data_IF_911851279976
#
_entry.id   IF_911851279976
#
_cell.length_a   1.000
_cell.length_b   1.000
_cell.length_c   1.000
_cell.angle_alpha   90.00
_cell.angle_beta   90.00
_cell.angle_gamma   90.00
#
_symmetry.space_group_name_H-M   'P 1'
#
loop_
_entity.id
_entity.type
_entity.pdbx_description
1 polymer ?
#
# COMPACT_ATOMS: atom_id res chain seq x y z
N UNK A 1 14.51 2.78 32.63
CA UNK A 1 14.91 2.55 30.79
C UNK A 1 15.08 3.73 29.95
N UNK A 2 15.82 4.19 29.31
CA UNK A 2 15.57 5.40 28.64
C UNK A 2 15.18 4.43 27.13
N UNK A 3 14.34 5.28 26.14
CA UNK A 3 13.78 4.43 25.43
C UNK A 3 14.01 5.86 24.12
N UNK A 4 14.35 6.05 22.74
CA UNK A 4 14.91 7.01 21.73
C UNK A 4 13.90 6.51 20.74
N UNK A 5 13.69 6.96 19.81
CA UNK A 5 12.76 7.12 18.38
C UNK A 5 13.55 8.26 17.54
N UNK A 6 13.97 8.13 16.62
CA UNK A 6 14.86 8.80 15.77
C UNK A 6 14.01 9.02 14.18
N UNK A 7 12.52 8.83 14.06
CA UNK A 7 12.01 8.54 13.35
C UNK A 7 12.11 7.44 12.16
N UNK A 8 12.49 8.13 10.82
CA UNK A 8 12.39 6.59 9.83
C UNK A 8 13.27 7.54 8.33
N UNK A 9 13.46 6.47 7.80
CA UNK A 9 14.33 7.28 6.56
C UNK A 9 15.71 8.05 6.50
N UNK A 10 15.98 7.92 7.63
CA UNK A 10 17.37 8.33 8.25
C UNK A 10 17.10 10.01 8.13
N UNK A 11 16.18 10.17 8.47
CA UNK A 11 16.45 11.73 8.49
C UNK A 11 16.77 12.56 9.90
N UNK A 12 16.65 11.54 10.75
CA UNK A 12 17.38 12.25 12.25
C UNK A 12 18.60 11.31 12.87
N UNK A 13 19.10 11.48 14.34
CA UNK A 13 19.83 10.23 14.40
C UNK A 13 19.68 10.55 16.13
N UNK A 14 19.23 9.94 17.46
CA UNK A 14 19.26 9.58 18.33
C UNK A 14 20.67 9.22 19.06
N UNK A 15 20.58 10.01 20.36
CA UNK A 15 21.71 10.10 20.77
C UNK A 15 21.32 10.23 22.28
N UNK A 16 21.92 9.00 22.91
CA UNK A 16 21.95 8.57 24.64
C UNK A 16 23.05 8.40 24.88
N UNK A 17 22.80 9.47 25.95
CA UNK A 17 24.44 9.71 27.20
C UNK A 17 23.89 8.86 28.28
N UNK A 18 24.38 7.95 28.78
CA UNK A 18 24.33 7.34 30.10
C UNK A 18 26.00 7.36 30.53
N UNK A 19 24.77 7.78 32.10
CA UNK A 19 26.58 7.77 33.33
C UNK A 19 26.25 6.67 34.06
N UNK A 20 26.93 5.86 34.11
CA UNK A 20 27.37 4.35 34.43
C UNK A 20 28.14 4.39 36.05
N UNK A 21 27.37 4.01 37.25
CA UNK A 21 28.12 3.93 38.08
C UNK A 21 28.80 2.72 38.57
N UNK A 22 30.14 2.23 38.20
CA UNK A 22 30.91 0.78 38.49
C UNK A 22 30.75 0.58 39.97
N UNK A 23 30.69 1.32 41.11
CA UNK A 23 30.05 1.06 42.64
C UNK A 23 29.10 0.32 42.43
N UNK A 24 28.29 1.35 42.17
CA UNK A 24 26.30 0.70 42.03
C UNK A 24 26.41 -0.35 41.42
N UNK A 25 27.05 -0.34 39.95
CA UNK A 25 26.89 -1.66 39.35
C UNK A 25 25.37 -1.22 38.61
N UNK A 26 25.05 -0.04 38.36
CA UNK A 26 23.83 1.03 37.63
C UNK A 26 23.68 2.19 37.15
N UNK A 27 23.27 2.26 36.27
CA UNK A 27 23.23 3.57 35.44
C UNK A 27 22.51 4.26 36.39
N UNK A 28 23.00 5.65 37.23
CA UNK A 28 22.64 6.45 37.51
C UNK A 28 22.10 7.87 36.78
N UNK A 29 22.33 8.24 35.81
CA UNK A 29 21.86 9.41 35.17
C UNK A 29 21.44 8.51 33.77
N UNK A 30 20.75 9.14 32.75
CA UNK A 30 20.67 8.95 31.03
C UNK A 30 19.48 10.30 30.90
N UNK A 31 20.32 10.62 29.96
CA UNK A 31 19.66 11.89 29.17
C UNK A 31 19.76 11.58 27.20
N UNK A 32 18.80 11.73 26.80
CA UNK A 32 18.67 12.01 25.22
C UNK A 32 17.97 12.79 24.36
N UNK A 33 18.70 12.75 23.44
CA UNK A 33 18.46 13.94 22.50
C UNK A 33 18.25 13.41 21.06
N UNK A 34 17.22 13.87 19.99
CA UNK A 34 17.50 13.53 18.70
C UNK A 34 17.57 15.14 18.16
N UNK A 35 18.35 14.35 16.97
CA UNK A 35 19.10 15.34 16.27
C UNK A 35 18.78 15.35 14.38
N UNK A 36 18.00 16.20 13.97
CA UNK A 36 17.78 16.15 12.39
C UNK A 36 18.69 16.06 11.70
N UNK A 37 19.02 15.61 10.61
CA UNK A 37 20.30 15.76 9.89
C UNK A 37 19.76 16.44 8.94
N UNK A 38 19.34 16.95 9.00
CA UNK A 38 18.64 18.87 8.33
C UNK A 38 19.81 19.73 8.86
N UNK A 39 19.61 19.87 10.27
CA UNK A 39 19.81 20.62 11.11
C UNK A 39 21.75 20.44 11.48
N UNK A 40 22.26 19.66 11.49
CA UNK A 40 23.75 19.12 11.41
C UNK A 40 24.54 19.54 10.33
N UNK A 41 25.80 19.98 10.71
CA UNK A 41 26.65 20.75 9.36
C UNK A 41 27.08 19.38 8.84
N UNK A 42 27.26 19.84 7.29
CA UNK A 42 27.66 18.63 6.65
C UNK A 42 28.77 18.09 6.36
N UNK A 43 29.27 17.35 6.73
CA UNK A 43 30.94 16.97 6.92
C UNK A 43 30.93 15.75 5.33
N UNK A 44 32.00 16.34 4.80
CA UNK A 44 32.21 15.43 3.37
C UNK A 44 32.99 14.08 3.96
N UNK A 45 32.49 13.11 3.93
CA UNK A 45 33.56 12.29 3.67
C UNK A 45 33.88 11.59 2.70
N UNK A 46 35.39 11.85 1.85
CA UNK A 46 35.59 11.15 0.80
C UNK A 46 35.96 9.62 0.91
N UNK A 47 36.30 9.11 1.98
CA UNK A 47 36.48 7.94 1.66
C UNK A 47 34.93 6.89 1.65
N UNK A 48 34.28 7.31 2.74
CA UNK A 48 32.38 6.80 2.54
C UNK A 48 32.07 7.31 1.16
N UNK A 49 32.35 8.42 0.46
CA UNK A 49 31.69 8.31 -1.10
C UNK A 49 32.16 7.57 -1.98
N UNK A 50 33.62 7.51 -1.96
CA UNK A 50 34.28 6.49 -2.70
C UNK A 50 33.81 5.03 -2.45
N UNK A 51 33.96 4.76 -1.82
CA UNK A 51 33.32 3.54 -0.93
C UNK A 51 31.48 2.99 -1.54
N UNK A 52 31.17 4.33 -1.91
CA UNK A 52 29.53 4.09 -1.88
C UNK A 52 29.18 4.55 -3.48
N UNK A 53 30.00 5.30 -4.42
CA UNK A 53 30.08 5.81 -5.19
C UNK A 53 29.27 4.27 -6.25
N UNK A 54 30.42 3.51 -6.20
CA UNK A 54 30.15 1.94 -7.18
C UNK A 54 28.82 1.67 -6.91
N UNK A 55 28.52 1.33 -5.74
CA UNK A 55 27.32 0.67 -4.89
C UNK A 55 26.08 1.87 -5.56
N UNK A 56 25.32 2.67 -5.44
CA UNK A 56 25.31 3.85 -5.91
C UNK A 56 25.36 3.92 -7.71
N UNK A 57 25.97 3.87 -8.51
CA UNK A 57 26.16 3.66 -9.60
C UNK A 57 25.02 2.25 -10.40
N UNK A 58 25.49 1.20 -9.57
CA UNK A 58 24.78 0.13 -9.78
C UNK A 58 23.55 -0.14 -9.83
N UNK A 59 22.90 1.14 -8.38
CA UNK A 59 21.65 0.93 -8.63
C UNK A 59 20.98 1.95 -9.15
N UNK A 60 21.20 3.49 -9.42
CA UNK A 60 20.88 4.18 -10.38
C UNK A 60 20.33 3.25 -11.60
N UNK A 61 21.16 2.69 -12.02
CA UNK A 61 21.41 2.00 -13.27
C UNK A 61 20.04 1.56 -13.49
N UNK A 62 19.95 0.35 -12.62
CA UNK A 62 18.80 -0.47 -12.45
C UNK A 62 17.47 0.04 -12.08
N UNK A 63 17.46 1.05 -10.73
CA UNK A 63 15.98 1.65 -10.53
C UNK A 63 16.17 2.82 -11.53
N UNK A 64 16.49 3.50 -11.96
CA UNK A 64 16.16 5.04 -12.95
C UNK A 64 15.71 4.41 -14.10
N UNK A 65 15.56 2.79 -14.94
CA UNK A 65 14.92 2.27 -15.46
C UNK A 65 13.72 2.76 -15.63
N UNK A 66 13.04 3.46 -17.14
CA UNK A 66 11.91 3.90 -17.38
C UNK A 66 10.60 3.01 -17.59
N UNK A 67 9.87 2.68 -16.77
CA UNK A 67 8.92 1.67 -17.18
C UNK A 67 7.07 2.27 -18.02
N UNK A 68 6.91 4.10 -17.88
CA UNK A 68 6.04 4.57 -18.66
C UNK A 68 5.89 5.82 -18.50
N UNK A 69 5.41 6.86 -19.36
CA UNK A 69 4.81 7.70 -18.72
C UNK A 69 3.53 8.10 -18.19
N UNK A 70 3.50 8.88 -17.21
CA UNK A 70 2.32 9.45 -16.67
C UNK A 70 1.99 10.64 -17.06
N UNK A 71 0.37 11.00 -17.48
CA UNK A 71 0.07 12.15 -18.28
C UNK A 71 -0.34 12.96 -16.83
N UNK A 72 -0.51 12.65 -15.60
CA UNK A 72 -0.95 13.12 -14.45
C UNK A 72 -0.36 12.67 -12.90
N UNK A 73 -0.08 13.28 -11.58
CA UNK A 73 -0.06 12.71 -10.13
C UNK A 73 -0.99 12.03 -9.95
N UNK A 74 -1.39 10.07 -9.86
CA UNK A 74 -2.20 9.68 -9.13
C UNK A 74 -1.35 9.17 -7.50
N UNK A 75 -2.57 10.68 -6.44
CA UNK A 75 -2.55 10.50 -5.21
C UNK A 75 -2.59 9.17 -4.56
N UNK A 76 -2.15 9.47 -3.65
CA UNK A 76 -2.41 8.29 -2.13
C UNK A 76 -2.90 8.60 -1.52
N UNK A 77 -4.18 9.04 -0.79
CA UNK A 77 -4.37 8.81 0.54
C UNK A 77 -5.07 7.58 1.46
N UNK A 78 -4.62 7.41 2.52
CA UNK A 78 -4.64 6.10 3.34
C UNK A 78 -5.68 6.32 3.55
N UNK A 79 -6.95 6.87 3.85
CA UNK A 79 -8.03 6.93 4.28
C UNK A 79 -8.61 7.31 3.46
N UNK A 80 -8.53 8.28 2.48
CA UNK A 80 -9.28 8.76 1.39
C UNK A 80 -9.39 7.59 0.09
N UNK A 81 -9.46 8.81 -0.92
CA UNK A 81 -9.67 7.81 -2.57
C UNK A 81 -7.89 7.69 -3.08
N UNK A 82 -7.93 6.82 -3.11
CA UNK A 82 -6.41 6.69 -3.78
C UNK A 82 -6.34 6.14 -4.99
N UNK A 83 -5.88 7.72 -6.10
CA UNK A 83 -5.90 7.24 -7.50
C UNK A 83 -4.86 6.21 -8.24
N UNK A 84 -3.85 6.05 -7.45
CA UNK A 84 -2.77 5.22 -7.49
C UNK A 84 -3.20 3.73 -7.31
N UNK A 85 -3.74 3.48 -6.10
CA UNK A 85 -4.57 2.52 -5.88
C UNK A 85 -5.83 1.82 -6.73
N UNK A 86 -6.46 2.72 -7.22
CA UNK A 86 -7.74 2.68 -7.94
C UNK A 86 -6.81 2.37 -9.46
N UNK A 87 -5.95 2.67 -9.72
CA UNK A 87 -4.98 2.39 -11.43
C UNK A 87 -4.47 1.43 -11.35
N UNK A 88 -4.03 0.84 -10.29
CA UNK A 88 -2.86 -0.27 -9.91
C UNK A 88 -4.58 -1.46 -9.44
N UNK A 89 -5.44 -1.62 -9.01
CA UNK A 89 -6.31 -2.70 -8.72
C UNK A 89 -6.89 -2.56 -9.76
N UNK A 90 -7.39 -1.63 -11.12
CA UNK A 90 -8.01 -1.86 -12.36
C UNK A 90 -6.63 -2.78 -13.72
N UNK A 91 -5.86 -2.29 -13.34
CA UNK A 91 -4.46 -3.15 -13.98
C UNK A 91 -4.57 -4.47 -13.69
N UNK A 92 -4.55 -4.82 -12.30
CA UNK A 92 -4.31 -6.02 -11.44
C UNK A 92 -5.55 -6.90 -11.94
N UNK A 93 -7.19 -6.37 -11.49
CA UNK A 93 -8.55 -6.84 -12.30
C UNK A 93 -8.11 -7.40 -13.65
N UNK A 94 -7.75 -6.27 -14.79
CA UNK A 94 -8.14 -6.61 -16.07
C UNK A 94 -6.91 -7.87 -16.19
N UNK A 95 -5.79 -7.35 -16.18
CA UNK A 95 -4.27 -8.37 -15.96
C UNK A 95 -5.13 -10.20 -15.83
N UNK A 96 -5.36 -10.61 -15.12
CA UNK A 96 -6.00 -11.52 -14.73
C UNK A 96 -7.81 -11.67 -14.65
N UNK A 97 -8.69 -10.96 -15.13
CA UNK A 97 -9.56 -11.18 -16.05
C UNK A 97 -10.26 -11.76 -14.59
N UNK A 98 -10.16 -11.04 -13.47
CA UNK A 98 -10.86 -10.98 -12.48
C UNK A 98 -12.17 -10.58 -12.36
N UNK A 99 -13.23 -11.15 -11.52
CA UNK A 99 -14.54 -9.87 -11.09
C UNK A 99 -14.04 -9.23 -10.58
N UNK A 100 -13.15 -8.88 -9.33
CA UNK A 100 -12.93 -8.06 -8.36
C UNK A 100 -11.23 -7.68 -8.01
N UNK A 101 -10.24 -7.10 -8.15
CA UNK A 101 -9.76 -6.74 -6.75
C UNK A 101 -9.31 -6.15 -5.98
N UNK A 102 -8.41 -6.50 -4.82
CA UNK A 102 -8.85 -6.44 -3.53
C UNK A 102 -7.02 -6.27 -3.30
N UNK A 103 -7.00 -5.29 -2.46
CA UNK A 103 -5.47 -4.71 -1.89
C UNK A 103 -5.77 -3.70 -0.36
N UNK A 104 -4.83 -4.42 0.21
CA UNK A 104 -4.75 -3.75 1.41
C UNK A 104 -4.07 -2.28 1.39
N UNK A 105 -4.60 -1.56 1.68
CA UNK A 105 -4.88 0.21 1.42
C UNK A 105 -3.15 0.48 2.11
N UNK A 106 -2.59 -0.01 3.15
CA UNK A 106 -1.50 0.07 3.93
C UNK A 106 -0.15 -0.86 2.83
N UNK A 107 -0.35 -1.27 1.94
CA UNK A 107 0.59 -1.77 1.12
C UNK A 107 1.61 -0.57 0.30
N UNK A 108 0.14 0.24 0.00
CA UNK A 108 0.47 1.24 -1.35
C UNK A 108 1.25 2.53 -0.61
N UNK A 109 2.39 3.16 -0.61
CA UNK A 109 2.93 3.81 0.44
C UNK A 109 2.98 5.52 -0.45
N UNK A 110 3.20 5.33 -1.78
CA UNK A 110 3.78 6.44 -2.32
C UNK A 110 2.50 6.55 -3.47
N UNK A 111 2.73 8.08 -3.86
CA UNK A 111 1.81 8.46 -5.24
C UNK A 111 2.89 8.14 -6.83
N UNK A 112 2.05 7.90 -7.87
CA UNK A 112 2.70 7.70 -8.75
C UNK A 112 2.88 9.09 -9.64
N UNK A 113 4.12 9.51 -9.75
CA UNK A 113 4.83 10.65 -10.49
C UNK A 113 4.08 11.23 -11.52
N UNK A 114 4.03 12.64 -12.04
CA UNK A 114 3.61 12.90 -13.25
C UNK A 114 5.05 12.25 -14.39
N UNK A 115 4.81 12.29 -15.82
CA UNK A 115 6.53 12.70 -16.02
C UNK A 115 6.53 11.12 -16.28
N UNK A 116 8.01 10.67 -16.58
CA UNK A 116 8.92 9.70 -16.59
C UNK A 116 8.50 8.95 -15.43
N UNK A 117 7.80 7.30 -15.69
CA UNK A 117 7.48 6.35 -13.71
C UNK A 117 8.89 5.73 -14.16
N UNK A 118 9.58 5.55 -13.27
CA UNK A 118 10.78 4.57 -13.41
C UNK A 118 10.39 3.32 -12.14
N UNK A 119 11.39 1.77 -12.04
CA UNK A 119 11.05 1.28 -11.26
C UNK A 119 11.52 1.76 -9.94
N UNK A 120 12.04 2.80 -9.63
CA UNK A 120 12.27 3.69 -8.29
C UNK A 120 10.53 3.94 -7.53
N UNK A 121 10.14 4.43 -8.44
CA UNK A 121 9.01 4.74 -8.05
C UNK A 121 7.90 3.89 -7.59
N UNK A 122 7.88 2.77 -8.81
CA UNK A 122 7.34 1.15 -8.30
C UNK A 122 7.87 1.07 -7.05
N UNK A 123 8.57 0.80 -6.69
CA UNK A 123 9.40 0.32 -5.79
C UNK A 123 9.04 1.41 -4.61
N UNK A 124 8.77 2.73 -4.25
CA UNK A 124 8.49 3.23 -3.72
C UNK A 124 6.89 2.97 -3.03
N UNK A 125 6.04 2.78 -4.52
CA UNK A 125 4.33 2.64 -4.41
C UNK A 125 4.43 1.31 -3.47
N UNK A 126 5.01 0.31 -4.08
CA UNK A 126 4.62 -1.13 -3.33
C UNK A 126 6.69 -1.72 -2.84
N UNK A 127 6.39 -0.95 -1.77
CA UNK A 127 7.91 -1.53 -0.72
C UNK A 127 8.47 -2.85 -0.22
N UNK A 128 6.82 -3.49 -0.24
CA UNK A 128 6.87 -4.92 0.17
C UNK A 128 7.36 -6.16 -0.78
N UNK A 129 7.60 -7.54 -0.60
CA UNK A 129 7.78 -8.09 -1.73
C UNK A 129 6.34 -9.37 -1.54
N UNK A 130 5.14 -8.64 -1.88
CA UNK A 130 4.20 -9.38 -2.19
C UNK A 130 4.19 -10.20 -3.48
N UNK A 131 3.15 -11.89 -2.91
CA UNK A 131 2.59 -12.50 -3.84
C UNK A 131 0.96 -12.30 -4.60
N UNK A 132 0.77 -12.19 -5.61
CA UNK A 132 -0.36 -12.03 -6.11
C UNK A 132 -0.69 -13.63 -6.32
N UNK A 133 -2.11 -13.47 -5.79
CA UNK A 133 -2.86 -14.58 -5.78
C UNK A 133 -4.38 -14.75 -6.14
N UNK A 134 -5.06 -15.46 -7.21
CA UNK A 134 -6.44 -15.51 -7.63
C UNK A 134 -6.63 -16.90 -6.62
N UNK A 135 -7.95 -16.57 -6.64
CA UNK A 135 -9.55 -17.34 -5.62
C UNK A 135 -10.47 -16.82 -6.32
N UNK A 136 -11.39 -18.42 -5.51
CA UNK A 136 -12.52 -17.99 -5.69
C UNK A 136 -13.31 -17.48 -4.53
N UNK A 137 -13.76 -16.58 -3.92
CA UNK A 137 -14.17 -15.98 -3.14
C UNK A 137 -15.79 -15.99 -2.79
N UNK A 138 -16.25 -16.83 -2.00
CA UNK A 138 -18.15 -16.20 -1.51
C UNK A 138 -18.54 -14.88 -1.71
N UNK A 139 -19.57 -14.58 -2.21
CA UNK A 139 -19.82 -12.94 -2.22
C UNK A 139 -20.51 -12.91 -0.48
N UNK A 140 -21.00 -13.75 0.53
CA UNK A 140 -21.14 -13.57 1.77
C UNK A 140 -19.72 -13.38 2.42
N UNK A 141 -18.74 -13.42 2.08
CA UNK A 141 -17.10 -13.59 2.82
C UNK A 141 -16.40 -12.30 2.18
N UNK A 142 -16.85 -11.84 0.41
CA UNK A 142 -16.37 -10.48 0.24
C UNK A 142 -16.95 -9.30 0.81
N UNK A 143 -18.62 -9.21 1.08
CA UNK A 143 -19.38 -8.47 2.09
C UNK A 143 -18.62 -8.24 3.35
N UNK A 144 -17.95 -9.54 3.53
CA UNK A 144 -17.69 -8.84 5.49
C UNK A 144 -15.89 -8.63 4.88
N UNK A 145 -15.16 -8.50 4.10
CA UNK A 145 -14.35 -8.18 3.42
C UNK A 145 -14.69 -6.20 3.43
N UNK A 146 -15.10 -6.19 2.80
CA UNK A 146 -15.42 -4.53 1.99
C UNK A 146 -16.18 -4.12 3.68
N UNK A 147 -17.49 -4.78 4.26
CA UNK A 147 -17.57 -4.00 5.71
C UNK A 147 -16.08 -3.80 6.34
N UNK A 148 -15.21 -4.62 6.77
CA UNK A 148 -14.33 -4.51 7.66
C UNK A 148 -13.47 -3.06 6.83
N UNK A 149 -13.21 -3.64 5.52
CA UNK A 149 -12.19 -2.98 4.93
C UNK A 149 -12.11 -1.19 4.68
N UNK A 150 -13.46 -0.72 4.46
CA UNK A 150 -13.91 0.25 4.03
C UNK A 150 -14.23 0.82 4.94
N UNK A 151 -14.35 1.21 6.18
CA UNK A 151 -15.08 1.73 7.41
C UNK A 151 -14.26 1.70 9.23
N UNK A 152 -13.00 0.73 8.31
CA UNK A 152 -12.13 0.40 9.95
C UNK A 152 -11.44 1.15 10.17
N UNK A 153 -11.47 2.56 10.98
CA UNK A 153 -10.43 3.49 11.50
C UNK A 153 -8.46 3.01 11.81
N UNK A 154 -8.77 1.74 11.86
CA UNK A 154 -7.36 1.47 12.27
C UNK A 154 -6.35 0.99 11.52
N UNK A 155 -7.12 0.46 10.05
CA UNK A 155 -6.31 0.57 9.24
C UNK A 155 -6.60 0.76 7.99
N UNK A 156 -5.54 0.81 6.87
CA UNK A 156 -5.40 2.35 5.76
C UNK A 156 -6.82 1.32 5.29
N UNK A 157 -7.88 2.01 4.15
CA UNK A 157 -8.73 1.88 3.57
C UNK A 157 -8.22 1.13 2.36
N UNK A 158 -9.45 -0.18 2.54
CA UNK A 158 -9.06 -1.28 1.04
C UNK A 158 -9.50 -0.60 -0.15
N UNK A 159 -8.40 -0.89 -0.53
CA UNK A 159 -8.68 -0.44 -2.73
C UNK A 159 -9.10 -1.78 -3.15
N UNK A 160 -9.72 -1.59 -3.88
CA UNK A 160 -10.47 -2.45 -4.81
C UNK A 160 -10.75 -1.91 -6.36
N UNK A 161 -11.26 -2.57 -7.41
CA UNK A 161 -11.90 -2.52 -8.67
C UNK A 161 -12.79 -3.79 -8.74
N UNK A 162 -13.46 -3.45 -9.82
CA UNK A 162 -14.57 -4.11 -10.06
C UNK A 162 -15.88 -4.37 -9.45
N UNK A 163 -16.01 -3.18 -8.37
CA UNK A 163 -17.15 -3.18 -7.74
C UNK A 163 -17.87 -1.22 -8.14
N UNK A 164 -18.86 -1.49 -7.41
CA UNK A 164 -18.91 0.44 -7.07
C UNK A 164 -20.00 0.14 -5.78
N UNK A 165 -19.77 0.88 -4.98
CA UNK A 165 -20.00 0.36 -3.35
C UNK A 165 -20.30 1.56 -2.61
N UNK A 166 -21.95 1.65 -2.25
CA UNK A 166 -22.36 3.01 -1.00
C UNK A 166 -22.63 2.36 -0.08
N UNK A 167 -21.41 3.06 0.67
CA UNK A 167 -21.35 2.81 2.25
C UNK A 167 -21.35 4.24 3.28
N UNK A 168 -21.86 3.72 4.76
CA UNK A 168 -22.27 4.68 5.43
C UNK A 168 -21.50 4.38 6.73
N UNK A 169 -19.88 4.79 6.72
CA UNK A 169 -19.00 4.81 7.38
C UNK A 169 -19.10 5.09 9.10
N UNK A 170 -20.06 5.32 9.40
CA UNK A 170 -20.92 6.09 11.07
C UNK A 170 -21.58 4.89 11.31
N UNK A 171 -21.55 3.85 10.55
CA UNK A 171 -22.74 2.73 11.33
C UNK A 171 -21.60 1.86 11.78
N UNK A 172 -22.10 0.88 12.59
CA UNK A 172 -21.56 -0.12 12.82
C UNK A 172 -20.63 -1.26 11.68
N UNK A 173 -19.31 -2.23 12.23
CA UNK A 173 -19.10 -2.98 10.89
C UNK A 173 -20.41 -4.17 11.06
N UNK A 174 -20.36 -4.72 9.63
CA UNK A 174 -21.48 -5.45 9.51
C UNK A 174 -22.67 -4.46 8.72
N UNK A 175 -23.03 -3.10 8.55
CA UNK A 175 -23.86 -2.74 8.56
C UNK A 175 -24.26 -1.32 8.03
N UNK A 176 -22.24 -0.73 7.27
CA UNK A 176 -21.94 -0.09 6.33
C UNK A 176 -21.98 0.42 5.18
N UNK A 177 -21.87 -1.18 4.78
CA UNK A 177 -22.44 -0.99 3.19
C UNK A 177 -24.20 -1.32 2.87
N UNK A 178 -24.40 -0.44 2.30
CA UNK A 178 -25.81 -0.31 1.61
C UNK A 178 -26.04 -1.02 0.72
N UNK A 179 -25.08 -0.90 -0.82
CA UNK A 179 -25.17 -1.34 -1.74
C UNK A 179 -23.63 -1.85 -2.28
N UNK A 180 -23.37 -3.02 -3.01
CA UNK A 180 -22.37 -3.52 -3.69
C UNK A 180 -23.12 -3.98 -5.29
N UNK A 181 -22.28 -3.48 -6.33
CA UNK A 181 -22.73 -3.90 -7.81
C UNK A 181 -21.29 -3.98 -8.35
N UNK A 182 -20.98 -5.21 -9.14
CA UNK A 182 -20.07 -5.42 -9.81
C UNK A 182 -20.01 -4.78 -11.20
N UNK A 183 -18.98 -4.92 -12.00
CA UNK A 183 -18.69 -3.70 -13.09
C UNK A 183 -19.74 -4.47 -14.59
N UNK A 184 -20.22 -5.43 -14.28
CA UNK A 184 -21.45 -5.58 -15.45
C UNK A 184 -23.06 -4.97 -14.50
N UNK A 185 -23.04 -4.26 -14.04
CA UNK A 185 -24.48 -3.73 -13.05
C UNK A 185 -25.15 -4.56 -12.03
N UNK A 186 -24.44 -6.11 -12.45
CA UNK A 186 -25.55 -6.82 -10.74
C UNK A 186 -25.28 -6.40 -9.66
N UNK A 187 -26.08 -7.03 -8.74
CA UNK A 187 -25.87 -6.84 -7.29
C UNK A 187 -24.67 -7.92 -6.80
N UNK A 188 -23.99 -7.87 -5.70
CA UNK A 188 -23.09 -8.95 -4.97
C UNK A 188 -24.10 -9.90 -4.73
N UNK A 189 -24.22 -11.31 -5.18
CA UNK A 189 -25.52 -11.90 -4.58
C UNK A 189 -23.99 -13.04 -3.27
N UNK A 190 -24.66 -13.06 -1.90
CA UNK A 190 -24.03 -13.76 -1.32
C UNK A 190 -23.54 -15.11 -1.28
N UNK A 191 -24.59 -15.64 -2.06
CA UNK A 191 -23.90 -17.50 -2.74
C UNK A 191 -22.88 -18.02 -3.89
N UNK A 192 -22.90 -16.67 -4.68
CA UNK A 192 -22.19 -16.73 -5.77
C UNK A 192 -20.95 -16.75 -5.32
N UNK A 193 -19.98 -17.64 -5.86
CA UNK A 193 -18.48 -17.07 -5.96
C UNK A 193 -17.76 -16.52 -6.83
N UNK A 194 -17.26 -15.64 -6.78
CA UNK A 194 -16.57 -14.38 -7.88
C UNK A 194 -14.96 -14.85 -7.97
N UNK A 195 -14.44 -14.22 -8.37
CA UNK A 195 -12.62 -14.67 -8.95
C UNK A 195 -12.07 -13.69 -8.56
N UNK A 196 -11.65 -14.02 -7.57
CA UNK A 196 -10.80 -12.56 -6.38
C UNK A 196 -9.29 -12.22 -7.33
N UNK A 197 -8.36 -11.50 -7.31
CA UNK A 197 -7.31 -10.95 -7.03
C UNK A 197 -6.85 -10.13 -6.01
N UNK A 198 -5.75 -10.74 -5.07
CA UNK A 198 -5.12 -9.94 -3.88
C UNK A 198 -3.91 -10.23 -4.06
N UNK A 199 -3.40 -9.79 -2.75
CA UNK A 199 -1.77 -10.21 -2.58
C UNK A 199 -2.04 -11.14 -1.42
N UNK A 200 -0.78 -12.04 -0.83
CA UNK A 200 -0.49 -13.05 0.08
C UNK A 200 -1.33 -12.34 1.54
N UNK A 201 -0.62 -11.66 2.02
CA UNK A 201 -1.05 -10.71 3.21
C UNK A 201 -2.59 -10.32 3.61
N UNK A 202 -3.47 -10.36 2.40
CA UNK A 202 -4.75 -9.89 2.28
C UNK A 202 -5.46 -11.39 2.76
N UNK A 203 -5.01 -12.60 1.52
CA UNK A 203 -5.43 -13.65 1.55
C UNK A 203 -5.51 -14.47 3.27
N UNK A 204 -4.58 -14.20 3.76
CA UNK A 204 -3.60 -14.65 4.71
C UNK A 204 -4.49 -14.14 6.16
N UNK A 205 -5.56 -13.25 5.91
CA UNK A 205 -6.08 -13.08 6.85
C UNK A 205 -5.51 -11.50 7.99
N UNK A 206 -4.30 -10.57 6.88
CA UNK A 206 -3.57 -9.82 7.49
C UNK A 206 -4.63 -8.51 7.73
N UNK A 207 -4.44 -7.75 8.34
CA UNK A 207 -5.08 -6.41 8.95
C UNK A 207 -6.69 -6.81 9.39
N UNK A 208 -7.21 -7.93 9.73
CA UNK A 208 -8.43 -8.63 10.02
C UNK A 208 -9.03 -9.22 8.49
N UNK A 209 -8.69 -9.54 7.51
CA UNK A 209 -9.07 -9.86 6.29
C UNK A 209 -9.56 -11.19 6.42
N UNK A 210 -9.83 -12.18 7.80
CA UNK A 210 -9.96 -13.14 8.01
C UNK A 210 -10.83 -14.01 6.98
N UNK A 211 -12.13 -13.72 6.81
CA UNK A 211 -13.18 -14.60 5.69
C UNK A 211 -12.83 -14.33 4.55
N UNK A 212 -11.01 -13.83 3.86
CA UNK A 212 -10.82 -14.03 2.66
C UNK A 212 -9.89 -15.80 3.16
N UNK A 213 -9.72 -16.20 4.35
CA UNK A 213 -9.10 -17.36 4.64
C UNK A 213 -9.79 -18.73 4.01
N UNK A 214 -11.30 -18.30 3.81
CA UNK A 214 -12.47 -19.50 3.42
C UNK A 214 -12.19 -19.39 1.78
N UNK A 215 -11.49 -18.85 1.10
CA UNK A 215 -11.25 -18.68 -0.10
C UNK A 215 -10.49 -19.68 -0.53
N UNK A 216 -11.46 -20.43 -2.03
CA UNK A 216 -10.85 -21.62 -2.52
C UNK A 216 -10.51 -21.98 -3.65
N UNK A 217 -9.82 -22.41 -4.31
CA UNK A 217 -8.68 -22.77 -6.30
C UNK A 217 -7.57 -21.49 -5.51
N UNK A 218 -6.61 -20.88 -4.37
CA UNK A 218 -5.78 -20.40 -4.54
C UNK A 218 -4.68 -20.53 -5.54
N UNK A 219 -4.37 -19.03 -6.05
CA UNK A 219 -3.54 -19.53 -7.47
C UNK A 219 -1.90 -18.76 -7.23
N UNK A 220 -1.12 -18.95 -7.17
CA UNK A 220 -0.29 -18.42 -7.01
C UNK A 220 0.33 -17.66 -8.59
N UNK A 221 0.42 -16.36 -8.53
CA UNK A 221 0.16 -15.54 -10.26
C UNK A 221 1.55 -14.74 -9.92
N UNK A 222 2.73 -15.18 -9.19
CA UNK A 222 4.10 -14.20 -9.28
C UNK A 222 3.89 -13.18 -8.40
N UNK A 223 5.20 -12.05 -8.59
CA UNK A 223 5.32 -11.03 -7.63
C UNK A 223 4.81 -9.33 -8.07
N UNK A 224 3.93 -9.12 -7.22
CA UNK A 224 3.49 -7.73 -7.48
C UNK A 224 4.08 -6.71 -8.16
N UNK A 225 5.40 -6.68 -7.99
CA UNK A 225 6.22 -5.68 -8.21
C UNK A 225 6.59 -6.07 -10.03
N UNK A 226 6.71 -7.86 -10.39
CA UNK A 226 7.33 -7.78 -11.48
C UNK A 226 5.73 -8.04 -12.51
N UNK A 227 4.70 -8.08 -11.78
CA UNK A 227 3.53 -7.57 -12.94
C UNK A 227 3.39 -6.19 -13.15
N UNK A 228 3.38 -5.49 -12.09
CA UNK A 228 2.79 -3.77 -11.89
C UNK A 228 4.09 -3.48 -12.74
N UNK A 229 5.30 -3.81 -13.02
CA UNK A 229 6.48 -3.66 -14.12
C UNK A 229 6.78 -3.53 -15.60
N UNK A 230 6.05 -4.86 -15.36
CA UNK A 230 5.21 -5.18 -17.00
C UNK A 230 4.15 -4.82 -17.50
N UNK A 231 3.06 -4.32 -16.73
CA UNK A 231 2.04 -3.36 -16.97
C UNK A 231 2.34 -2.14 -17.26
N UNK A 232 3.15 -1.49 -16.45
CA UNK A 232 3.63 -0.22 -17.14
C UNK A 232 4.52 -0.44 -18.36
N UNK A 233 4.83 -0.82 -18.65
CA UNK A 233 6.10 -1.06 -19.74
C UNK A 233 5.27 -2.02 -21.08
N UNK A 234 3.78 -2.64 -20.47
CA UNK A 234 3.04 -2.41 -21.85
C UNK A 234 2.20 -1.45 -22.15
N UNK A 235 1.70 -0.55 -21.28
CA UNK A 235 0.92 0.37 -20.99
C UNK A 235 1.61 1.51 -21.64
N UNK A 236 3.34 1.77 -21.69
CA UNK A 236 3.86 3.11 -22.30
C UNK A 236 3.70 4.32 -21.38
N UNK A 237 2.19 4.64 -21.62
CA UNK A 237 1.43 5.56 -21.26
C UNK A 237 0.56 5.41 -20.27
N UNK A 238 0.68 6.16 -18.64
CA UNK A 238 -0.73 6.12 -18.17
C UNK A 238 -1.63 7.41 -18.23
N UNK A 239 -2.66 7.18 -19.01
CA UNK A 239 -3.68 8.53 -18.76
C UNK A 239 -4.91 7.81 -17.63
N UNK A 240 -5.02 8.32 -16.58
CA UNK A 240 -5.72 7.61 -15.77
C UNK A 240 -7.01 8.83 -15.29
N UNK A 241 -8.06 8.50 -15.52
CA UNK A 241 -9.08 9.63 -15.21
C UNK A 241 -9.11 10.15 -13.83
N UNK A 242 -9.38 11.39 -13.82
CA UNK A 242 -9.24 12.54 -12.63
C UNK A 242 -10.10 11.96 -11.44
N UNK A 243 -11.11 11.36 -11.56
CA UNK A 243 -12.57 10.90 -10.37
C UNK A 243 -12.74 9.29 -10.70
N UNK A 244 -13.50 8.40 -9.55
CA UNK A 244 -13.78 7.88 -10.05
C UNK A 244 -14.44 7.27 -8.58
N UNK A 245 -15.65 7.30 -9.03
CA UNK A 245 -17.06 6.99 -8.20
C UNK A 245 -17.37 5.68 -7.46
N UNK A 246 -16.39 4.93 -7.68
CA UNK A 246 -16.24 3.51 -7.12
C UNK A 246 -16.69 3.28 -5.80
N UNK A 247 -16.23 4.04 -5.17
CA UNK A 247 -16.96 4.35 -3.36
C UNK A 247 -17.51 5.35 -3.21
N UNK A 248 -18.95 5.73 -3.12
CA UNK A 248 -19.63 6.41 -2.53
C UNK A 248 -19.79 6.28 -1.05
N UNK A 249 -19.56 7.48 -0.24
CA UNK A 249 -19.45 7.67 1.61
C UNK A 249 -20.62 8.96 1.73
N UNK A 250 -21.63 8.36 2.63
CA UNK A 250 -22.68 9.32 2.95
C UNK A 250 -21.69 10.11 4.12
N UNK A 251 -22.08 11.31 3.56
CA UNK A 251 -20.80 12.80 3.72
C UNK A 251 -22.11 12.73 4.72
N UNK A 252 -21.90 13.79 6.06
CA UNK A 252 -22.90 14.51 7.24
C UNK A 252 -23.20 15.06 6.27
N UNK A 253 -24.73 15.21 6.27
CA UNK A 253 -25.77 16.29 5.89
C UNK A 253 -25.22 17.50 6.49
N UNK A 254 -25.24 18.48 5.80
CA UNK A 254 -25.02 20.01 6.55
C UNK A 254 -26.60 20.41 7.09
#
# INVERSE_FOLDING_TARGET
IPVIQAGCHGEAVGRINLLYSIAAQKVVSANSRVYKLSELPRVQDNAMERFLEPIFKNIDSKYNEILAVNSQVLTNDRNGESRVGDFFMDVLKNGFKADVALYNGGAIRDTLPSGRVTVRDLLKIFPFDSTIYTAEVKGSDLRQVLEHGIGNPDISRLRFSGLQISADIRREEGQRISSVTLSDGSTLADEKYYKVISNDFVFSGGDGFYSLQNARHLRDCGKDKTFFAFALRSLKMVDYPAHDERLQIKKQGV
#
